data_IF_402282983158
#
_entry.id   IF_402282983158
#
_cell.length_a   1.000
_cell.length_b   1.000
_cell.length_c   1.000
_cell.angle_alpha   90.00
_cell.angle_beta   90.00
_cell.angle_gamma   90.00
#
_symmetry.space_group_name_H-M   'P 1'
#
loop_
_entity.id
_entity.type
_entity.pdbx_description
1 polymer ?
#
# COMPACT_ATOMS: atom_id res chain seq x y z
N UNK A 1 -0.54 3.97 -26.57
CA UNK A 1 -1.54 3.87 -25.17
C UNK A 1 -0.91 2.88 -24.39
N UNK A 2 -0.13 3.11 -23.25
CA UNK A 2 0.36 2.07 -23.16
C UNK A 2 0.04 0.97 -21.89
N UNK A 3 0.24 -0.15 -21.83
CA UNK A 3 0.53 -1.71 -20.78
C UNK A 3 0.56 -1.08 -19.59
N UNK A 4 0.68 0.45 -19.20
CA UNK A 4 0.40 0.93 -17.81
C UNK A 4 -0.57 0.93 -16.67
N UNK A 5 -1.95 0.82 -17.58
CA UNK A 5 -2.79 0.40 -15.92
C UNK A 5 -3.35 -0.80 -16.11
N UNK A 6 -2.66 -1.96 -16.79
CA UNK A 6 -2.70 -3.58 -16.05
C UNK A 6 -1.67 -3.90 -15.63
N UNK A 7 -0.44 -3.31 -15.61
CA UNK A 7 0.91 -3.43 -14.63
C UNK A 7 0.57 -2.60 -13.33
N UNK A 8 0.26 -1.55 -13.42
CA UNK A 8 -0.30 -0.66 -12.29
C UNK A 8 -1.45 -1.33 -11.34
N UNK A 9 -2.36 -1.87 -11.94
CA UNK A 9 -3.23 -2.93 -11.31
C UNK A 9 -3.08 -4.76 -10.69
N UNK A 10 -1.97 -4.91 -11.48
CA UNK A 10 -1.08 -5.96 -10.89
C UNK A 10 -0.44 -5.38 -9.60
N UNK A 11 0.08 -4.65 -9.72
CA UNK A 11 1.14 -4.40 -8.71
C UNK A 11 -0.05 -3.22 -7.56
N UNK A 12 -1.13 -2.80 -7.70
CA UNK A 12 -1.91 -2.57 -6.56
C UNK A 12 -2.38 -3.50 -5.88
N UNK A 13 -2.94 -4.73 -6.66
CA UNK A 13 -3.49 -5.97 -6.45
C UNK A 13 -2.85 -6.63 -5.57
N UNK A 14 -1.06 -6.66 -5.97
CA UNK A 14 -0.16 -7.39 -5.45
C UNK A 14 0.25 -7.10 -4.10
N UNK A 15 0.27 -5.83 -3.62
CA UNK A 15 0.02 -4.80 -2.31
C UNK A 15 -1.15 -5.41 -1.39
N UNK A 16 -2.10 -5.06 -1.96
CA UNK A 16 -3.51 -5.34 -1.16
C UNK A 16 -3.38 -6.78 -0.59
N UNK A 17 -3.01 -7.88 -1.40
CA UNK A 17 -2.91 -8.94 -1.45
C UNK A 17 -1.91 -9.31 -0.44
N UNK A 18 -0.76 -8.89 -0.03
CA UNK A 18 0.46 -8.72 0.70
C UNK A 18 -0.03 -8.38 1.93
N UNK A 19 -0.74 -6.94 2.21
CA UNK A 19 -0.91 -6.62 3.45
C UNK A 19 -2.19 -7.43 4.34
N UNK A 20 -3.44 -7.55 2.96
CA UNK A 20 -4.31 -8.54 3.58
C UNK A 20 -3.35 -9.93 4.05
N UNK A 21 -2.56 -10.24 4.03
CA UNK A 21 -2.28 -11.51 4.59
C UNK A 21 -1.31 -11.37 6.01
N UNK A 22 -0.65 -10.28 6.12
CA UNK A 22 0.12 -9.62 7.23
C UNK A 22 -1.26 -9.35 7.59
N UNK A 23 -1.78 -9.06 7.93
CA UNK A 23 -3.50 -8.57 8.85
C UNK A 23 -3.93 -10.17 9.13
N UNK A 24 -4.47 -11.21 7.82
CA UNK A 24 -4.77 -12.40 8.62
C UNK A 24 -3.81 -12.76 9.56
N UNK A 25 -2.59 -12.87 9.65
CA UNK A 25 -1.55 -13.17 10.50
C UNK A 25 -1.46 -12.49 11.79
N UNK A 26 -1.98 -11.79 11.91
CA UNK A 26 -2.15 -10.40 13.15
C UNK A 26 -0.74 -9.94 13.03
N UNK A 27 -0.12 -9.85 11.94
CA UNK A 27 1.45 -8.73 12.26
C UNK A 27 0.82 -7.45 11.84
N UNK A 28 -0.29 -6.93 11.31
CA UNK A 28 -0.66 -5.68 10.80
C UNK A 28 -1.92 -5.84 11.65
N UNK A 29 -2.81 -4.62 12.31
CA UNK A 29 -3.98 -4.62 12.73
C UNK A 29 -4.85 -4.39 11.49
N UNK A 30 -5.96 -3.71 11.77
CA UNK A 30 -6.95 -3.55 10.35
C UNK A 30 -6.76 -2.48 10.01
N UNK A 31 -6.76 -1.18 11.38
CA UNK A 31 -6.90 0.08 10.96
C UNK A 31 -5.52 0.02 10.47
N UNK A 32 -4.55 -0.46 10.28
CA UNK A 32 -2.95 -0.14 9.34
C UNK A 32 -3.65 -0.88 8.73
N UNK A 33 -4.03 -1.95 7.78
CA UNK A 33 -4.71 -2.36 6.37
C UNK A 33 -5.56 -1.70 5.85
N UNK A 34 -6.54 -0.78 6.77
CA UNK A 34 -7.55 -0.03 6.08
C UNK A 34 -6.76 1.19 5.59
N UNK A 35 -5.46 1.93 6.57
CA UNK A 35 -4.79 3.00 5.69
C UNK A 35 -4.19 2.53 4.56
N UNK A 36 -3.21 1.26 4.54
CA UNK A 36 -2.36 0.69 3.04
C UNK A 36 -3.57 1.19 2.06
N UNK A 37 -4.40 0.55 2.50
CA UNK A 37 -5.68 0.28 1.14
C UNK A 37 -5.80 1.90 0.60
N UNK A 38 -6.73 2.54 1.64
CA UNK A 38 -6.78 4.02 0.89
C UNK A 38 -5.67 4.75 0.17
N UNK A 39 -3.99 4.36 0.78
CA UNK A 39 -2.71 5.09 0.17
C UNK A 39 -2.71 4.44 -0.96
N UNK A 40 -3.08 3.00 -1.51
CA UNK A 40 -3.16 2.54 -2.66
C UNK A 40 -3.86 2.68 -3.66
N UNK A 41 -5.04 3.09 -3.57
CA UNK A 41 -6.16 3.72 -4.23
C UNK A 41 -6.09 4.84 -4.50
N UNK A 42 -5.27 5.32 -3.75
CA UNK A 42 -4.87 6.82 -4.19
C UNK A 42 -3.70 7.71 -4.55
N UNK A 43 -2.64 6.03 -5.36
CA UNK A 43 -1.10 6.18 -5.04
C UNK A 43 -0.70 7.01 -6.38
N UNK A 44 -1.46 6.90 -7.51
CA UNK A 44 -1.06 8.36 -8.80
C UNK A 44 -1.39 9.57 -8.87
N UNK A 45 -1.78 9.81 -6.81
CA UNK A 45 -2.18 11.16 -6.43
C UNK A 45 -0.67 11.40 -6.29
N UNK A 46 0.26 11.19 -5.46
CA UNK A 46 0.89 11.48 -4.44
C UNK A 46 2.53 11.22 -5.06
N UNK A 47 3.48 12.07 -4.95
CA UNK A 47 4.83 12.01 -5.43
C UNK A 47 5.27 10.79 -4.38
N UNK A 48 6.42 9.83 -5.02
CA UNK A 48 7.22 8.62 -4.78
C UNK A 48 7.11 9.10 -2.95
N UNK A 49 8.05 10.30 -2.93
CA UNK A 49 8.28 10.34 -1.35
C UNK A 49 7.32 10.73 -0.58
N UNK A 50 5.92 11.14 -1.05
CA UNK A 50 4.97 11.57 -0.13
C UNK A 50 4.38 10.05 0.22
N UNK A 51 4.30 9.42 -1.09
CA UNK A 51 4.01 7.80 -1.00
C UNK A 51 4.58 7.47 0.51
N UNK A 52 6.04 7.12 0.60
CA UNK A 52 6.62 6.59 1.65
C UNK A 52 6.73 7.21 2.86
N UNK A 53 6.63 8.59 3.45
CA UNK A 53 5.89 9.32 3.92
C UNK A 53 4.62 8.72 5.10
N UNK A 54 3.74 8.79 3.96
CA UNK A 54 2.04 8.19 4.73
C UNK A 54 2.59 6.80 4.84
N UNK A 55 3.36 5.77 4.16
CA UNK A 55 3.27 4.60 4.17
C UNK A 55 4.33 4.35 5.90
N UNK A 56 5.19 5.20 6.36
CA UNK A 56 6.02 5.24 7.49
C UNK A 56 5.03 5.62 8.53
N UNK A 57 3.90 6.55 8.28
CA UNK A 57 3.34 7.17 9.42
C UNK A 57 2.07 5.72 9.34
N UNK A 58 2.20 4.93 8.62
CA UNK A 58 1.39 3.62 8.98
C UNK A 58 1.97 2.73 9.92
N UNK A 59 2.97 2.44 9.63
CA UNK A 59 4.39 1.91 10.07
C UNK A 59 5.01 2.58 10.26
N UNK A 60 5.06 3.09 11.58
CA UNK A 60 6.34 4.14 11.68
C UNK A 60 7.93 2.99 12.60
N UNK A 61 7.46 1.91 13.05
CA UNK A 61 8.18 0.48 13.50
C UNK A 61 9.11 0.30 11.94
N UNK A 62 8.99 0.40 11.29
CA UNK A 62 9.07 -0.64 9.92
C UNK A 62 10.36 0.52 9.23
N UNK A 63 11.78 -0.41 8.64
CA UNK A 63 12.64 -0.07 8.06
C UNK A 63 12.94 -0.05 6.29
N UNK A 64 11.37 0.47 6.21
CA UNK A 64 11.23 0.33 4.69
C UNK A 64 11.90 1.30 4.16
#
# INVERSE_FOLDING_TARGET
MANLGSLDLKLVLSFANAYRRLNEKGEISDQQLKEVMKLVENYQSFAPDEFKKRLHEIFPKSDF
#
